data_IF_508822842783
#
_entry.id   IF_508822842783
#
_cell.length_a   1.000
_cell.length_b   1.000
_cell.length_c   1.000
_cell.angle_alpha   90.00
_cell.angle_beta   90.00
_cell.angle_gamma   90.00
#
_symmetry.space_group_name_H-M   'P 1'
#
loop_
_entity.id
_entity.type
_entity.pdbx_description
1 polymer ?
#
# COMPACT_ATOMS: atom_id res chain seq x y z
N UNK A 1 12.45 19.43 -13.61
CA UNK A 1 11.77 20.46 -14.38
C UNK A 1 10.28 20.18 -14.58
N UNK A 2 9.50 21.20 -14.92
CA UNK A 2 8.06 21.00 -15.11
C UNK A 2 7.56 21.71 -16.36
N UNK A 3 6.88 20.94 -17.21
CA UNK A 3 6.07 21.48 -18.28
C UNK A 3 4.76 21.96 -17.64
N UNK A 4 4.47 23.26 -17.82
CA UNK A 4 3.51 24.02 -17.00
C UNK A 4 4.29 24.75 -15.92
N UNK A 5 5.52 25.07 -16.26
CA UNK A 5 6.43 25.72 -15.33
C UNK A 5 5.84 27.01 -14.75
N UNK A 6 5.15 27.78 -15.59
CA UNK A 6 4.59 29.05 -15.17
C UNK A 6 3.70 28.94 -13.94
N UNK A 7 2.94 27.86 -13.85
CA UNK A 7 2.06 27.63 -12.71
C UNK A 7 2.86 27.18 -11.49
N UNK A 8 4.00 26.53 -11.75
CA UNK A 8 4.87 26.04 -10.68
C UNK A 8 5.56 27.19 -9.96
N UNK A 9 6.13 28.12 -10.72
CA UNK A 9 6.80 29.28 -10.16
C UNK A 9 5.79 30.21 -9.50
N UNK A 10 4.56 30.21 -10.01
CA UNK A 10 3.50 31.01 -9.43
C UNK A 10 3.10 30.42 -8.08
N UNK A 11 3.17 29.10 -7.98
CA UNK A 11 2.99 28.41 -6.70
C UNK A 11 4.22 28.63 -5.83
N UNK A 12 5.41 28.41 -6.39
CA UNK A 12 6.65 28.55 -5.64
C UNK A 12 6.75 29.92 -4.98
N UNK A 13 6.38 30.95 -5.72
CA UNK A 13 6.43 32.31 -5.22
C UNK A 13 5.43 32.50 -4.08
N UNK A 14 4.16 32.22 -4.35
CA UNK A 14 3.09 32.38 -3.37
C UNK A 14 3.45 31.72 -2.05
N UNK A 15 4.05 30.53 -2.12
CA UNK A 15 4.44 29.81 -0.92
C UNK A 15 5.47 30.60 -0.11
N UNK A 16 6.54 31.03 -0.76
CA UNK A 16 7.60 31.74 -0.07
C UNK A 16 7.14 33.06 0.51
N UNK A 17 6.18 33.69 -0.16
CA UNK A 17 5.66 34.97 0.31
C UNK A 17 4.77 34.76 1.53
N UNK A 18 3.82 33.83 1.41
CA UNK A 18 2.89 33.56 2.49
C UNK A 18 3.56 32.83 3.66
N UNK A 19 4.03 31.61 3.41
CA UNK A 19 4.64 30.81 4.47
C UNK A 19 5.88 31.48 5.06
N UNK A 20 6.71 32.06 4.19
CA UNK A 20 7.89 32.78 4.64
C UNK A 20 9.20 32.15 4.20
N UNK A 21 9.18 30.84 3.99
CA UNK A 21 10.36 30.11 3.56
C UNK A 21 10.13 29.43 2.22
N UNK A 22 11.20 28.88 1.65
CA UNK A 22 11.10 28.20 0.36
C UNK A 22 10.62 26.76 0.51
N UNK A 23 9.98 26.24 -0.54
CA UNK A 23 9.55 24.85 -0.57
C UNK A 23 10.74 23.94 -0.32
N UNK A 24 10.51 22.84 0.37
CA UNK A 24 11.56 21.85 0.62
C UNK A 24 11.64 20.88 -0.55
N UNK A 25 12.64 20.00 -0.52
CA UNK A 25 12.83 19.02 -1.57
C UNK A 25 11.56 18.25 -1.92
N UNK A 26 10.94 17.66 -0.92
CA UNK A 26 9.69 16.92 -1.13
C UNK A 26 8.60 17.84 -1.65
N UNK A 27 8.49 19.03 -1.05
CA UNK A 27 7.43 19.98 -1.38
C UNK A 27 7.51 20.45 -2.83
N UNK A 28 8.72 20.65 -3.34
CA UNK A 28 8.91 21.00 -4.74
C UNK A 28 8.32 19.91 -5.63
N UNK A 29 8.73 18.67 -5.36
CA UNK A 29 8.24 17.52 -6.10
C UNK A 29 6.71 17.50 -6.11
N UNK A 30 6.13 17.53 -4.91
CA UNK A 30 4.68 17.54 -4.75
C UNK A 30 4.08 18.74 -5.47
N UNK A 31 4.79 19.86 -5.45
CA UNK A 31 4.34 21.08 -6.11
C UNK A 31 4.17 20.87 -7.61
N UNK A 32 5.14 20.19 -8.22
CA UNK A 32 5.14 19.98 -9.65
C UNK A 32 4.00 19.05 -10.07
N UNK A 33 3.52 18.24 -9.14
CA UNK A 33 2.39 17.36 -9.41
C UNK A 33 1.08 18.12 -9.32
N UNK A 34 0.86 18.80 -8.19
CA UNK A 34 -0.37 19.53 -7.97
C UNK A 34 -0.64 20.52 -9.10
N UNK A 35 0.44 21.09 -9.64
CA UNK A 35 0.34 22.03 -10.75
C UNK A 35 -0.18 21.35 -12.02
N UNK A 36 0.06 20.05 -12.14
CA UNK A 36 -0.37 19.30 -13.32
C UNK A 36 -1.71 18.60 -13.11
N UNK A 37 -2.26 18.68 -11.90
CA UNK A 37 -3.53 18.07 -11.58
C UNK A 37 -3.42 16.57 -11.34
N UNK A 38 -2.26 16.15 -10.84
CA UNK A 38 -2.03 14.74 -10.54
C UNK A 38 -2.23 14.48 -9.05
N UNK A 39 -2.93 13.40 -8.73
CA UNK A 39 -3.09 12.96 -7.36
C UNK A 39 -1.86 12.15 -6.96
N UNK A 40 -1.67 11.93 -5.66
CA UNK A 40 -0.51 11.16 -5.21
C UNK A 40 -0.46 10.90 -3.71
N UNK A 41 0.38 9.95 -3.33
CA UNK A 41 0.63 9.63 -1.93
C UNK A 41 1.91 10.32 -1.45
N UNK A 42 1.81 11.10 -0.38
CA UNK A 42 2.95 11.78 0.20
C UNK A 42 3.94 10.82 0.87
N UNK A 43 4.83 10.24 0.07
CA UNK A 43 5.86 9.35 0.62
C UNK A 43 7.01 10.17 1.21
N UNK A 44 6.84 10.60 2.46
CA UNK A 44 7.87 11.35 3.19
C UNK A 44 7.72 11.17 4.71
N UNK A 45 8.78 11.46 5.49
CA UNK A 45 8.69 11.36 6.95
C UNK A 45 7.86 12.48 7.56
N UNK A 46 7.73 12.47 8.88
CA UNK A 46 6.92 13.45 9.59
C UNK A 46 7.75 14.67 10.01
N UNK A 47 7.20 15.85 9.79
CA UNK A 47 7.87 17.08 10.16
C UNK A 47 8.60 17.74 9.00
N UNK A 48 8.31 17.29 7.78
CA UNK A 48 8.89 17.90 6.59
C UNK A 48 7.85 18.73 5.83
N UNK A 49 6.75 19.04 6.50
CA UNK A 49 5.75 19.93 5.95
C UNK A 49 4.69 19.28 5.07
N UNK A 50 4.07 18.23 5.59
CA UNK A 50 3.00 17.55 4.86
C UNK A 50 1.70 18.35 4.99
N UNK A 51 1.36 18.70 6.22
CA UNK A 51 0.16 19.49 6.48
C UNK A 51 0.30 20.90 5.92
N UNK A 52 1.50 21.46 6.05
CA UNK A 52 1.78 22.81 5.60
C UNK A 52 1.58 22.96 4.11
N UNK A 53 1.94 21.91 3.37
CA UNK A 53 1.83 21.92 1.91
C UNK A 53 0.36 21.82 1.48
N UNK A 54 -0.36 20.90 2.11
CA UNK A 54 -1.78 20.75 1.82
C UNK A 54 -2.52 22.03 2.13
N UNK A 55 -2.13 22.67 3.22
CA UNK A 55 -2.74 23.93 3.64
C UNK A 55 -2.45 25.04 2.62
N UNK A 56 -1.18 25.21 2.30
CA UNK A 56 -0.77 26.26 1.36
C UNK A 56 -1.36 26.03 -0.03
N UNK A 57 -1.44 24.78 -0.45
CA UNK A 57 -1.98 24.43 -1.76
C UNK A 57 -3.44 24.83 -1.87
N UNK A 58 -4.22 24.55 -0.82
CA UNK A 58 -5.62 24.93 -0.77
C UNK A 58 -5.74 26.46 -0.89
N UNK A 59 -4.83 27.18 -0.26
CA UNK A 59 -4.82 28.63 -0.32
C UNK A 59 -4.51 29.10 -1.74
N UNK A 60 -3.57 28.44 -2.38
CA UNK A 60 -3.19 28.80 -3.74
C UNK A 60 -4.30 28.50 -4.74
N UNK A 61 -5.12 27.49 -4.44
CA UNK A 61 -6.22 27.11 -5.31
C UNK A 61 -7.42 28.04 -5.13
N UNK A 62 -7.57 28.57 -3.91
CA UNK A 62 -8.68 29.47 -3.61
C UNK A 62 -8.61 30.74 -4.44
N UNK A 63 -7.40 31.23 -4.67
CA UNK A 63 -7.18 32.42 -5.48
C UNK A 63 -7.84 32.31 -6.84
N UNK A 64 -7.85 31.08 -7.38
CA UNK A 64 -8.40 30.83 -8.70
C UNK A 64 -9.86 30.39 -8.61
N UNK A 65 -10.42 30.44 -7.40
CA UNK A 65 -11.81 30.11 -7.18
C UNK A 65 -12.08 28.61 -7.11
N UNK A 66 -11.05 27.85 -6.78
CA UNK A 66 -11.19 26.40 -6.66
C UNK A 66 -11.40 25.99 -5.20
N UNK A 67 -12.20 24.96 -4.99
CA UNK A 67 -12.54 24.52 -3.65
C UNK A 67 -11.66 23.38 -3.17
N UNK A 68 -11.47 23.30 -1.85
CA UNK A 68 -10.61 22.27 -1.26
C UNK A 68 -11.26 21.68 -0.02
N UNK A 69 -10.85 20.46 0.33
CA UNK A 69 -11.28 19.83 1.57
C UNK A 69 -10.05 19.27 2.29
N UNK A 70 -9.97 19.54 3.59
CA UNK A 70 -8.84 19.08 4.38
C UNK A 70 -9.31 18.16 5.50
N UNK A 71 -9.03 16.87 5.35
CA UNK A 71 -9.53 15.86 6.28
C UNK A 71 -8.44 15.38 7.24
N UNK A 72 -8.74 15.46 8.54
CA UNK A 72 -7.76 15.07 9.56
C UNK A 72 -8.35 14.04 10.53
N UNK A 73 -7.47 13.28 11.20
CA UNK A 73 -7.90 12.24 12.13
C UNK A 73 -8.36 12.77 13.49
N UNK A 74 -7.81 13.91 13.92
CA UNK A 74 -8.14 14.46 15.22
C UNK A 74 -8.81 15.84 15.12
N UNK A 75 -9.41 16.28 16.23
CA UNK A 75 -10.09 17.56 16.27
C UNK A 75 -9.12 18.73 16.41
N UNK A 76 -8.12 18.56 17.28
CA UNK A 76 -7.09 19.57 17.47
C UNK A 76 -6.41 19.93 16.16
N UNK A 77 -6.26 18.94 15.29
CA UNK A 77 -5.68 19.16 13.97
C UNK A 77 -6.62 20.00 13.11
N UNK A 78 -7.92 19.83 13.30
CA UNK A 78 -8.92 20.62 12.61
C UNK A 78 -8.86 22.07 13.08
N UNK A 79 -8.82 22.26 14.39
CA UNK A 79 -8.70 23.59 14.98
C UNK A 79 -7.44 24.29 14.51
N UNK A 80 -6.29 23.68 14.78
CA UNK A 80 -4.99 24.27 14.44
C UNK A 80 -4.91 24.70 12.98
N UNK A 81 -5.44 23.88 12.08
CA UNK A 81 -5.41 24.20 10.66
C UNK A 81 -6.36 25.36 10.36
N UNK A 82 -7.52 25.37 11.01
CA UNK A 82 -8.47 26.47 10.86
C UNK A 82 -7.85 27.79 11.30
N UNK A 83 -7.16 27.76 12.43
CA UNK A 83 -6.50 28.95 12.96
C UNK A 83 -5.43 29.46 12.00
N UNK A 84 -4.53 28.56 11.59
CA UNK A 84 -3.45 28.92 10.68
C UNK A 84 -3.97 29.47 9.35
N UNK A 85 -5.05 28.87 8.85
CA UNK A 85 -5.64 29.28 7.58
C UNK A 85 -6.22 30.69 7.64
N UNK A 86 -7.03 30.95 8.65
CA UNK A 86 -7.72 32.22 8.77
C UNK A 86 -6.76 33.37 9.07
N UNK A 87 -5.52 33.05 9.40
CA UNK A 87 -4.49 34.05 9.63
C UNK A 87 -3.76 34.38 8.34
N UNK A 88 -3.64 33.36 7.48
CA UNK A 88 -2.94 33.48 6.21
C UNK A 88 -3.89 33.88 5.09
N UNK A 89 -5.19 33.79 5.38
CA UNK A 89 -6.22 34.02 4.38
C UNK A 89 -6.29 35.48 3.94
N UNK A 90 -6.68 35.68 2.69
CA UNK A 90 -6.94 37.02 2.16
C UNK A 90 -8.39 37.40 2.44
N UNK A 91 -8.81 38.57 1.95
CA UNK A 91 -10.17 39.05 2.19
C UNK A 91 -11.23 38.24 1.44
N UNK A 92 -10.86 37.73 0.27
CA UNK A 92 -11.81 37.04 -0.60
C UNK A 92 -12.14 35.62 -0.14
N UNK A 93 -11.12 34.85 0.17
CA UNK A 93 -11.27 33.42 0.46
C UNK A 93 -12.24 33.13 1.61
N UNK A 94 -13.15 32.19 1.37
CA UNK A 94 -14.11 31.75 2.37
C UNK A 94 -13.64 30.46 3.00
N UNK A 95 -13.40 30.47 4.31
CA UNK A 95 -12.91 29.28 5.00
C UNK A 95 -13.82 28.86 6.15
N UNK A 96 -14.21 27.59 6.15
CA UNK A 96 -15.08 27.05 7.19
C UNK A 96 -14.59 25.69 7.69
N UNK A 97 -14.76 25.44 8.99
CA UNK A 97 -14.38 24.18 9.58
C UNK A 97 -15.50 23.60 10.43
N UNK A 98 -15.36 22.34 10.85
CA UNK A 98 -16.39 21.69 11.66
C UNK A 98 -15.87 20.58 12.56
N UNK A 99 -16.25 20.64 13.83
CA UNK A 99 -16.01 19.56 14.78
C UNK A 99 -17.12 19.56 15.83
N UNK A 100 -17.35 18.42 16.47
CA UNK A 100 -18.48 18.25 17.38
C UNK A 100 -18.46 19.20 18.59
N UNK A 101 -17.26 19.52 19.08
CA UNK A 101 -17.12 20.39 20.25
C UNK A 101 -17.11 21.85 19.85
N UNK A 102 -17.81 22.16 18.76
CA UNK A 102 -17.86 23.52 18.24
C UNK A 102 -19.10 24.23 18.75
N UNK A 103 -19.06 25.55 18.81
CA UNK A 103 -20.20 26.33 19.24
C UNK A 103 -21.34 26.20 18.23
N UNK A 104 -22.57 26.35 18.70
CA UNK A 104 -23.74 26.25 17.84
C UNK A 104 -23.68 27.31 16.75
N UNK A 105 -23.21 28.51 17.11
CA UNK A 105 -23.09 29.59 16.14
C UNK A 105 -22.17 29.21 15.00
N UNK A 106 -20.98 28.72 15.34
CA UNK A 106 -19.98 28.38 14.34
C UNK A 106 -20.40 27.14 13.55
N UNK A 107 -21.19 26.28 14.17
CA UNK A 107 -21.68 25.07 13.50
C UNK A 107 -22.64 25.43 12.37
N UNK A 108 -23.56 26.35 12.64
CA UNK A 108 -24.56 26.75 11.65
C UNK A 108 -23.95 27.52 10.48
N UNK A 109 -22.89 28.28 10.74
CA UNK A 109 -22.18 28.97 9.67
C UNK A 109 -21.63 27.96 8.67
N UNK A 110 -21.07 26.88 9.19
CA UNK A 110 -20.51 25.81 8.38
C UNK A 110 -21.59 25.11 7.57
N UNK A 111 -22.68 24.77 8.25
CA UNK A 111 -23.78 24.02 7.63
C UNK A 111 -24.55 24.87 6.62
N UNK A 112 -24.52 26.18 6.79
CA UNK A 112 -25.22 27.09 5.89
C UNK A 112 -24.53 27.15 4.53
N UNK A 113 -23.25 27.52 4.56
CA UNK A 113 -22.47 27.64 3.34
C UNK A 113 -22.18 26.27 2.71
N UNK A 114 -22.18 25.23 3.53
CA UNK A 114 -21.95 23.87 3.04
C UNK A 114 -23.06 23.45 2.10
N UNK A 115 -24.29 23.83 2.42
CA UNK A 115 -25.43 23.51 1.57
C UNK A 115 -25.55 24.50 0.42
N UNK A 116 -25.14 25.74 0.67
CA UNK A 116 -25.23 26.80 -0.33
C UNK A 116 -24.01 26.84 -1.24
N UNK A 117 -23.05 25.95 -1.00
CA UNK A 117 -21.82 25.91 -1.77
C UNK A 117 -21.12 27.27 -1.79
N UNK A 118 -21.20 27.99 -0.68
CA UNK A 118 -20.56 29.29 -0.53
C UNK A 118 -19.28 29.17 0.28
N UNK A 119 -18.32 28.42 -0.23
CA UNK A 119 -17.06 28.19 0.47
C UNK A 119 -15.91 27.96 -0.51
N UNK A 120 -14.70 28.22 -0.04
CA UNK A 120 -13.50 27.92 -0.82
C UNK A 120 -12.75 26.76 -0.18
N UNK A 121 -12.65 26.78 1.14
CA UNK A 121 -11.94 25.74 1.87
C UNK A 121 -12.78 25.18 3.02
N UNK A 122 -12.77 23.85 3.15
CA UNK A 122 -13.48 23.17 4.23
C UNK A 122 -12.51 22.30 5.02
N UNK A 123 -12.62 22.35 6.35
CA UNK A 123 -11.77 21.53 7.20
C UNK A 123 -12.59 20.75 8.24
N UNK A 124 -12.52 19.43 8.16
CA UNK A 124 -13.21 18.55 9.08
C UNK A 124 -12.46 17.24 9.26
N UNK A 125 -12.94 16.39 10.17
CA UNK A 125 -12.26 15.15 10.50
C UNK A 125 -12.75 13.96 9.68
N UNK A 126 -12.16 12.80 9.94
CA UNK A 126 -12.56 11.57 9.28
C UNK A 126 -13.87 11.04 9.83
N UNK A 127 -14.23 11.49 11.03
CA UNK A 127 -15.53 11.18 11.61
C UNK A 127 -16.62 11.91 10.83
N UNK A 128 -16.39 13.18 10.52
CA UNK A 128 -17.33 13.97 9.74
C UNK A 128 -17.64 13.28 8.42
N UNK A 129 -16.63 12.66 7.83
CA UNK A 129 -16.79 11.94 6.56
C UNK A 129 -17.72 10.74 6.75
N UNK A 130 -17.57 10.06 7.88
CA UNK A 130 -18.39 8.88 8.16
C UNK A 130 -19.85 9.23 8.40
N UNK A 131 -20.09 10.43 8.93
CA UNK A 131 -21.45 10.87 9.23
C UNK A 131 -22.11 11.50 8.02
N UNK A 132 -21.31 12.09 7.14
CA UNK A 132 -21.83 12.82 5.99
C UNK A 132 -21.35 12.28 4.65
N UNK A 133 -21.42 10.97 4.46
CA UNK A 133 -21.00 10.37 3.20
C UNK A 133 -21.93 10.75 2.06
N UNK A 134 -23.24 10.67 2.31
CA UNK A 134 -24.24 10.97 1.30
C UNK A 134 -24.09 12.39 0.78
N UNK A 135 -24.06 13.36 1.69
CA UNK A 135 -23.94 14.77 1.31
C UNK A 135 -22.59 15.10 0.67
N UNK A 136 -21.53 14.47 1.18
CA UNK A 136 -20.19 14.67 0.62
C UNK A 136 -20.08 14.21 -0.83
N UNK A 137 -20.57 13.00 -1.09
CA UNK A 137 -20.48 12.39 -2.40
C UNK A 137 -21.22 13.20 -3.47
N UNK A 138 -22.01 14.17 -3.04
CA UNK A 138 -22.78 15.01 -3.96
C UNK A 138 -22.04 16.31 -4.30
N UNK A 139 -20.80 16.40 -3.86
CA UNK A 139 -19.99 17.60 -4.09
C UNK A 139 -18.65 17.28 -4.73
N UNK A 140 -18.15 18.18 -5.56
CA UNK A 140 -16.87 18.00 -6.20
C UNK A 140 -15.84 19.02 -5.72
N UNK A 141 -14.74 18.54 -5.17
CA UNK A 141 -13.65 19.39 -4.71
C UNK A 141 -12.48 19.30 -5.67
N UNK A 142 -11.88 20.45 -5.98
CA UNK A 142 -10.70 20.46 -6.83
C UNK A 142 -9.52 19.84 -6.09
N UNK A 143 -9.56 19.88 -4.76
CA UNK A 143 -8.46 19.37 -3.95
C UNK A 143 -8.95 18.76 -2.65
N UNK A 144 -8.61 17.50 -2.44
CA UNK A 144 -8.92 16.80 -1.20
C UNK A 144 -7.64 16.34 -0.55
N UNK A 145 -7.42 16.75 0.68
CA UNK A 145 -6.20 16.39 1.40
C UNK A 145 -6.52 15.52 2.61
N UNK A 146 -6.11 14.26 2.53
CA UNK A 146 -6.40 13.31 3.61
C UNK A 146 -5.14 13.03 4.43
N UNK A 147 -5.20 13.35 5.72
CA UNK A 147 -4.05 13.13 6.60
C UNK A 147 -4.02 11.69 7.12
N UNK A 148 -5.18 11.19 7.56
CA UNK A 148 -5.28 9.81 8.05
C UNK A 148 -5.46 8.83 6.90
N UNK A 149 -4.62 7.80 6.88
CA UNK A 149 -4.64 6.84 5.78
C UNK A 149 -5.52 5.64 6.09
N UNK A 150 -5.38 5.11 7.29
CA UNK A 150 -6.17 3.96 7.72
C UNK A 150 -7.67 4.23 7.59
N UNK A 151 -8.09 5.43 7.95
CA UNK A 151 -9.49 5.83 7.82
C UNK A 151 -9.99 5.62 6.40
N UNK A 152 -9.14 5.94 5.43
CA UNK A 152 -9.49 5.79 4.02
C UNK A 152 -9.75 4.33 3.66
N UNK A 153 -9.00 3.43 4.28
CA UNK A 153 -9.00 2.02 3.91
C UNK A 153 -9.76 1.13 4.87
N UNK A 154 -10.26 1.73 5.96
CA UNK A 154 -11.03 0.97 6.96
C UNK A 154 -12.34 0.44 6.41
N UNK A 155 -13.04 1.28 5.66
CA UNK A 155 -14.29 0.87 5.02
C UNK A 155 -14.23 1.10 3.53
N UNK A 156 -14.58 0.07 2.76
CA UNK A 156 -14.61 0.17 1.31
C UNK A 156 -15.51 1.32 0.88
N UNK A 157 -16.43 1.69 1.76
CA UNK A 157 -17.34 2.79 1.51
C UNK A 157 -16.59 4.14 1.54
N UNK A 158 -15.51 4.19 2.31
CA UNK A 158 -14.67 5.39 2.39
C UNK A 158 -14.03 5.77 1.05
N UNK A 159 -13.33 4.82 0.46
CA UNK A 159 -12.67 5.00 -0.82
C UNK A 159 -13.63 5.57 -1.87
N UNK A 160 -14.84 5.02 -1.93
CA UNK A 160 -15.87 5.50 -2.85
C UNK A 160 -16.22 6.96 -2.57
N UNK A 161 -16.27 7.32 -1.28
CA UNK A 161 -16.64 8.67 -0.90
C UNK A 161 -15.63 9.73 -1.37
N UNK A 162 -14.34 9.45 -1.17
CA UNK A 162 -13.29 10.34 -1.66
C UNK A 162 -13.37 10.46 -3.19
N UNK A 163 -13.43 9.31 -3.86
CA UNK A 163 -13.53 9.25 -5.32
C UNK A 163 -14.61 10.17 -5.86
N UNK A 164 -15.82 10.06 -5.30
CA UNK A 164 -16.92 10.94 -5.70
C UNK A 164 -16.66 12.38 -5.26
N UNK A 165 -15.87 12.54 -4.21
CA UNK A 165 -15.52 13.87 -3.74
C UNK A 165 -14.61 14.59 -4.73
N UNK A 166 -13.89 13.82 -5.53
CA UNK A 166 -13.01 14.40 -6.54
C UNK A 166 -13.65 14.43 -7.93
N UNK A 167 -14.98 14.29 -7.96
CA UNK A 167 -15.72 14.41 -9.19
C UNK A 167 -15.80 13.13 -10.01
N UNK A 168 -15.64 11.99 -9.36
CA UNK A 168 -15.78 10.71 -10.03
C UNK A 168 -17.14 10.10 -9.78
N UNK A 169 -18.04 10.17 -10.77
CA UNK A 169 -19.42 9.68 -10.67
C UNK A 169 -19.49 8.25 -10.12
N UNK A 170 -20.56 7.96 -9.39
CA UNK A 170 -20.77 6.65 -8.81
C UNK A 170 -20.85 5.56 -9.89
N UNK A 171 -21.48 5.89 -11.01
CA UNK A 171 -21.62 4.94 -12.12
C UNK A 171 -20.26 4.48 -12.64
N UNK A 172 -19.32 5.40 -12.69
CA UNK A 172 -17.97 5.11 -13.19
C UNK A 172 -17.16 4.33 -12.17
N UNK A 173 -17.50 4.46 -10.90
CA UNK A 173 -16.84 3.70 -9.85
C UNK A 173 -17.26 2.22 -9.90
N UNK A 174 -18.55 1.99 -10.13
CA UNK A 174 -19.05 0.62 -10.25
C UNK A 174 -18.43 -0.10 -11.45
N UNK A 175 -18.50 0.53 -12.61
CA UNK A 175 -17.96 -0.07 -13.83
C UNK A 175 -16.46 -0.30 -13.73
N UNK A 176 -15.78 0.62 -13.06
CA UNK A 176 -14.33 0.48 -12.83
C UNK A 176 -14.03 -0.74 -11.97
N UNK A 177 -14.73 -0.84 -10.84
CA UNK A 177 -14.54 -1.95 -9.93
C UNK A 177 -14.97 -3.28 -10.57
N UNK A 178 -16.07 -3.23 -11.32
CA UNK A 178 -16.56 -4.39 -12.04
C UNK A 178 -15.50 -4.90 -13.01
N UNK A 179 -14.76 -3.96 -13.61
CA UNK A 179 -13.69 -4.30 -14.55
C UNK A 179 -12.47 -4.85 -13.82
N UNK A 180 -12.14 -4.25 -12.69
CA UNK A 180 -10.97 -4.64 -11.90
C UNK A 180 -11.16 -5.99 -11.24
N UNK A 181 -12.38 -6.29 -10.84
CA UNK A 181 -12.70 -7.57 -10.20
C UNK A 181 -12.44 -8.73 -11.16
N UNK A 182 -12.74 -8.52 -12.43
CA UNK A 182 -12.53 -9.55 -13.45
C UNK A 182 -11.05 -9.77 -13.70
N UNK A 183 -10.22 -8.86 -13.21
CA UNK A 183 -8.78 -8.95 -13.38
C UNK A 183 -8.26 -8.06 -14.48
N UNK A 184 -9.15 -7.31 -15.10
CA UNK A 184 -8.78 -6.39 -16.18
C UNK A 184 -8.39 -5.02 -15.62
N UNK A 185 -7.85 -4.18 -16.49
CA UNK A 185 -7.54 -2.80 -16.10
C UNK A 185 -8.53 -1.85 -16.75
N UNK A 186 -9.00 -0.89 -15.97
CA UNK A 186 -10.05 0.03 -16.39
C UNK A 186 -9.46 1.31 -16.98
N UNK A 187 -9.87 1.68 -18.18
CA UNK A 187 -9.39 2.88 -18.83
C UNK A 187 -10.34 4.04 -18.58
N UNK A 188 -10.02 4.89 -17.60
CA UNK A 188 -10.87 6.01 -17.24
C UNK A 188 -11.18 6.90 -18.45
N UNK A 189 -12.34 7.57 -18.42
CA UNK A 189 -12.72 8.51 -19.49
C UNK A 189 -11.80 9.73 -19.46
N UNK A 190 -11.20 10.05 -20.59
CA UNK A 190 -10.19 11.10 -20.65
C UNK A 190 -10.76 12.52 -20.57
N UNK A 191 -12.07 12.64 -20.68
CA UNK A 191 -12.72 13.94 -20.61
C UNK A 191 -13.32 14.24 -19.24
N UNK A 192 -13.07 13.37 -18.28
CA UNK A 192 -13.63 13.53 -16.94
C UNK A 192 -12.94 14.65 -16.17
N UNK A 193 -11.61 14.60 -16.12
CA UNK A 193 -10.82 15.62 -15.43
C UNK A 193 -11.20 15.69 -13.96
N UNK A 194 -10.76 14.69 -13.18
CA UNK A 194 -11.05 14.62 -11.74
C UNK A 194 -10.18 15.59 -10.95
N UNK A 195 -10.59 15.87 -9.71
CA UNK A 195 -9.83 16.76 -8.86
C UNK A 195 -8.60 16.08 -8.31
N UNK A 196 -7.86 16.78 -7.45
CA UNK A 196 -6.65 16.24 -6.88
C UNK A 196 -6.90 15.55 -5.55
N UNK A 197 -6.42 14.31 -5.42
CA UNK A 197 -6.49 13.58 -4.17
C UNK A 197 -5.09 13.38 -3.63
N UNK A 198 -4.85 13.82 -2.40
CA UNK A 198 -3.54 13.64 -1.78
C UNK A 198 -3.66 12.92 -0.43
N UNK A 199 -2.99 11.78 -0.33
CA UNK A 199 -3.02 10.99 0.91
C UNK A 199 -1.69 11.12 1.65
N UNK A 200 -1.78 11.57 2.90
CA UNK A 200 -0.59 11.93 3.67
C UNK A 200 0.45 10.83 3.81
N UNK A 201 0.00 9.63 4.14
CA UNK A 201 0.93 8.54 4.42
C UNK A 201 0.51 7.24 3.75
N UNK A 202 1.21 6.15 4.09
CA UNK A 202 0.88 4.81 3.62
C UNK A 202 0.69 3.88 4.82
N UNK A 203 -0.37 3.10 4.81
CA UNK A 203 -0.73 2.24 5.93
C UNK A 203 0.26 1.09 6.11
N UNK A 204 0.67 0.85 7.35
CA UNK A 204 1.53 -0.28 7.69
C UNK A 204 0.69 -1.55 7.79
N UNK A 205 -0.62 -1.40 7.59
CA UNK A 205 -1.55 -2.52 7.64
C UNK A 205 -2.68 -2.33 6.62
N UNK A 206 -2.35 -2.48 5.33
CA UNK A 206 -3.32 -2.33 4.24
C UNK A 206 -4.19 -3.56 4.11
N UNK A 207 -5.45 -3.38 3.71
CA UNK A 207 -6.39 -4.50 3.58
C UNK A 207 -7.51 -4.22 2.58
N UNK A 208 -7.76 -5.17 1.69
CA UNK A 208 -8.85 -5.05 0.74
C UNK A 208 -8.49 -5.11 -0.73
N UNK A 209 -9.51 -5.12 -1.57
CA UNK A 209 -9.36 -5.10 -3.02
C UNK A 209 -9.68 -3.70 -3.51
N UNK A 210 -10.45 -2.98 -2.71
CA UNK A 210 -10.88 -1.61 -3.01
C UNK A 210 -9.77 -0.61 -3.38
N UNK A 211 -8.65 -0.63 -2.64
CA UNK A 211 -7.55 0.33 -2.85
C UNK A 211 -7.00 0.38 -4.29
N UNK A 212 -7.51 -0.46 -5.19
CA UNK A 212 -7.05 -0.51 -6.58
C UNK A 212 -7.77 0.49 -7.49
N UNK A 213 -8.80 1.14 -6.95
CA UNK A 213 -9.59 2.09 -7.72
C UNK A 213 -8.86 3.42 -7.94
N UNK A 214 -7.89 3.69 -7.08
CA UNK A 214 -7.07 4.89 -7.22
C UNK A 214 -6.09 4.70 -8.37
N UNK A 215 -5.72 3.43 -8.60
CA UNK A 215 -4.77 3.06 -9.64
C UNK A 215 -5.29 3.33 -11.04
N UNK A 216 -6.59 3.12 -11.24
CA UNK A 216 -7.19 3.25 -12.56
C UNK A 216 -7.98 4.54 -12.75
N UNK A 217 -8.28 5.22 -11.65
CA UNK A 217 -9.07 6.44 -11.72
C UNK A 217 -8.22 7.70 -11.53
N UNK A 218 -7.27 7.65 -10.60
CA UNK A 218 -6.42 8.79 -10.33
C UNK A 218 -4.96 8.51 -10.66
N UNK A 219 -4.69 7.33 -11.22
CA UNK A 219 -3.35 6.95 -11.66
C UNK A 219 -2.30 6.99 -10.55
N UNK A 220 -2.70 6.62 -9.34
CA UNK A 220 -1.77 6.56 -8.21
C UNK A 220 -2.11 5.39 -7.29
N UNK A 221 -1.10 4.89 -6.57
CA UNK A 221 -1.28 3.72 -5.72
C UNK A 221 -1.10 4.05 -4.24
N UNK A 222 -2.16 3.82 -3.47
CA UNK A 222 -2.15 4.08 -2.03
C UNK A 222 -1.17 3.18 -1.29
N UNK A 223 -1.25 1.88 -1.57
CA UNK A 223 -0.34 0.92 -0.96
C UNK A 223 1.11 1.26 -1.22
N UNK A 224 1.99 0.80 -0.33
CA UNK A 224 3.41 1.07 -0.46
C UNK A 224 4.06 0.22 -1.54
N UNK A 226 3.47 -3.18 -5.57
CA UNK A 226 4.39 -4.27 -5.29
C UNK A 226 5.84 -3.78 -5.20
N UNK A 227 6.73 -4.65 -4.75
CA UNK A 227 8.15 -4.31 -4.66
C UNK A 227 8.65 -3.76 -6.00
N UNK A 228 9.66 -2.90 -5.94
CA UNK A 228 10.23 -2.29 -7.13
C UNK A 228 10.21 -3.25 -8.31
N UNK A 229 10.61 -4.49 -8.07
CA UNK A 229 10.56 -5.54 -9.08
C UNK A 229 10.96 -6.87 -8.45
N UNK A 230 10.62 -7.97 -9.10
CA UNK A 230 10.87 -9.29 -8.55
C UNK A 230 11.10 -10.35 -9.61
N UNK A 231 11.84 -11.39 -9.24
CA UNK A 231 12.08 -12.53 -10.10
C UNK A 231 11.77 -13.81 -9.34
N UNK A 232 10.49 -14.05 -9.11
CA UNK A 232 10.04 -15.22 -8.34
C UNK A 232 9.14 -16.13 -9.16
N UNK A 233 9.37 -17.44 -9.03
CA UNK A 233 8.50 -18.44 -9.66
C UNK A 233 7.57 -19.06 -8.63
N UNK A 234 6.28 -18.84 -8.80
CA UNK A 234 5.29 -19.32 -7.84
C UNK A 234 4.65 -20.63 -8.32
N UNK A 235 4.80 -21.68 -7.52
CA UNK A 235 4.26 -22.98 -7.87
C UNK A 235 3.31 -23.48 -6.79
N UNK A 236 2.22 -24.10 -7.21
CA UNK A 236 1.21 -24.58 -6.27
C UNK A 236 1.11 -26.10 -6.24
N UNK A 237 1.07 -26.65 -5.03
CA UNK A 237 0.88 -28.09 -4.84
C UNK A 237 -0.52 -28.33 -4.28
N UNK A 238 -1.35 -29.03 -5.04
CA UNK A 238 -2.76 -29.22 -4.69
C UNK A 238 -2.99 -30.24 -3.57
N UNK A 239 -2.14 -30.20 -2.55
CA UNK A 239 -2.31 -31.10 -1.40
C UNK A 239 -1.38 -30.73 -0.25
N UNK A 240 -1.52 -31.46 0.85
CA UNK A 240 -0.66 -31.27 2.02
C UNK A 240 0.18 -32.52 2.26
N UNK A 241 0.83 -32.99 1.21
CA UNK A 241 1.67 -34.18 1.28
C UNK A 241 3.05 -33.86 1.87
N UNK A 242 3.23 -34.22 3.14
CA UNK A 242 4.51 -34.03 3.82
C UNK A 242 5.61 -34.77 3.08
N UNK A 243 5.25 -35.64 2.14
CA UNK A 243 6.25 -36.46 1.46
C UNK A 243 6.49 -35.91 0.05
N UNK A 244 5.53 -35.13 -0.43
CA UNK A 244 5.71 -34.35 -1.63
C UNK A 244 6.67 -33.25 -1.23
N UNK A 245 6.65 -32.93 0.05
CA UNK A 245 7.52 -31.94 0.67
C UNK A 245 8.93 -32.50 0.86
N UNK A 246 9.02 -33.74 1.30
CA UNK A 246 10.30 -34.38 1.55
C UNK A 246 11.15 -34.48 0.29
N UNK A 247 10.51 -34.79 -0.84
CA UNK A 247 11.21 -34.93 -2.10
C UNK A 247 11.55 -33.58 -2.73
N UNK A 248 10.98 -32.50 -2.18
CA UNK A 248 11.34 -31.15 -2.59
C UNK A 248 12.57 -30.69 -1.81
N UNK A 249 12.58 -30.97 -0.51
CA UNK A 249 13.70 -30.62 0.35
C UNK A 249 14.94 -31.40 -0.06
N UNK A 250 14.74 -32.51 -0.75
CA UNK A 250 15.85 -33.36 -1.17
C UNK A 250 16.60 -32.79 -2.37
N UNK A 251 15.92 -31.96 -3.17
CA UNK A 251 16.56 -31.30 -4.30
C UNK A 251 16.91 -29.86 -3.97
N UNK A 252 16.06 -29.20 -3.19
CA UNK A 252 16.35 -27.85 -2.72
C UNK A 252 17.55 -27.90 -1.80
N UNK A 253 17.50 -28.80 -0.82
CA UNK A 253 18.63 -29.08 0.05
C UNK A 253 18.93 -27.98 1.06
N UNK A 254 19.24 -26.79 0.57
CA UNK A 254 19.70 -25.71 1.43
C UNK A 254 19.03 -24.37 1.15
N UNK A 255 18.99 -23.52 2.18
CA UNK A 255 18.40 -22.19 2.06
C UNK A 255 16.90 -22.23 1.92
N UNK A 256 16.23 -22.89 2.86
CA UNK A 256 14.80 -23.11 2.78
C UNK A 256 14.03 -22.50 3.95
N UNK A 257 12.97 -21.77 3.63
CA UNK A 257 12.08 -21.22 4.66
C UNK A 257 10.70 -21.86 4.55
N UNK A 258 10.17 -22.34 5.68
CA UNK A 258 8.85 -22.96 5.69
C UNK A 258 7.89 -22.20 6.61
N UNK A 259 6.86 -21.61 6.02
CA UNK A 259 5.88 -20.84 6.78
C UNK A 259 4.60 -21.65 7.01
N UNK A 260 4.34 -21.96 8.27
CA UNK A 260 3.12 -22.67 8.64
C UNK A 260 2.05 -21.70 9.11
N UNK A 261 0.79 -22.04 8.85
CA UNK A 261 -0.34 -21.17 9.21
C UNK A 261 -0.40 -20.88 10.71
N UNK A 262 -0.22 -21.92 11.51
CA UNK A 262 -0.27 -21.79 12.96
C UNK A 262 0.97 -22.35 13.62
N UNK A 263 1.23 -21.95 14.86
CA UNK A 263 2.37 -22.47 15.60
C UNK A 263 2.16 -23.92 15.98
N UNK A 264 0.91 -24.37 15.94
CA UNK A 264 0.58 -25.77 16.23
C UNK A 264 0.96 -26.65 15.06
N UNK A 265 0.58 -26.22 13.85
CA UNK A 265 0.91 -26.96 12.64
C UNK A 265 2.41 -26.90 12.36
N UNK A 266 3.06 -25.84 12.85
CA UNK A 266 4.49 -25.67 12.68
C UNK A 266 5.28 -26.65 13.51
N UNK A 267 4.84 -26.87 14.75
CA UNK A 267 5.48 -27.82 15.64
C UNK A 267 5.32 -29.25 15.12
N UNK A 268 4.13 -29.56 14.62
CA UNK A 268 3.87 -30.86 14.02
C UNK A 268 4.80 -31.11 12.85
N UNK A 269 5.00 -30.07 12.03
CA UNK A 269 5.85 -30.16 10.85
C UNK A 269 7.32 -30.22 11.26
N UNK A 270 7.64 -29.57 12.38
CA UNK A 270 9.01 -29.57 12.90
C UNK A 270 9.37 -30.96 13.45
N UNK A 271 8.39 -31.64 14.03
CA UNK A 271 8.59 -32.98 14.57
C UNK A 271 8.84 -33.98 13.44
N UNK A 272 8.02 -33.89 12.40
CA UNK A 272 8.10 -34.81 11.27
C UNK A 272 9.44 -34.73 10.55
N UNK A 273 9.91 -33.50 10.29
CA UNK A 273 11.16 -33.30 9.57
C UNK A 273 12.37 -33.71 10.41
N UNK A 274 12.32 -33.39 11.70
CA UNK A 274 13.37 -33.77 12.63
C UNK A 274 13.44 -35.30 12.70
N UNK A 275 12.30 -35.94 12.50
CA UNK A 275 12.19 -37.40 12.56
C UNK A 275 12.83 -38.05 11.33
N UNK A 276 12.85 -37.32 10.22
CA UNK A 276 13.48 -37.81 9.00
C UNK A 276 14.91 -37.29 8.86
N UNK A 277 15.45 -36.78 9.96
CA UNK A 277 16.86 -36.39 10.05
C UNK A 277 17.25 -35.21 9.16
N UNK A 278 16.30 -34.32 8.89
CA UNK A 278 16.60 -33.11 8.15
C UNK A 278 17.21 -32.07 9.10
N UNK A 279 18.04 -31.18 8.56
CA UNK A 279 18.65 -30.13 9.36
C UNK A 279 17.74 -28.90 9.46
N UNK A 280 16.73 -29.00 10.32
CA UNK A 280 15.71 -27.96 10.42
C UNK A 280 15.78 -27.20 11.74
N UNK A 281 15.35 -25.94 11.72
CA UNK A 281 15.29 -25.11 12.90
C UNK A 281 13.99 -24.34 13.00
N UNK A 282 13.60 -23.97 14.22
CA UNK A 282 12.35 -23.24 14.43
C UNK A 282 12.59 -21.81 14.89
N UNK A 283 11.59 -20.95 14.70
CA UNK A 283 11.74 -19.53 14.99
C UNK A 283 10.76 -18.99 16.03
N UNK A 284 9.88 -19.85 16.54
CA UNK A 284 8.92 -19.43 17.55
C UNK A 284 9.50 -19.47 18.95
N UNK A 285 10.51 -20.32 19.15
CA UNK A 285 11.17 -20.42 20.45
C UNK A 285 12.41 -19.53 20.53
N UNK A 286 13.39 -19.81 19.67
CA UNK A 286 14.63 -19.05 19.63
C UNK A 286 14.91 -18.52 18.23
N UNK A 287 14.45 -17.30 17.95
CA UNK A 287 14.62 -16.70 16.62
C UNK A 287 16.05 -16.23 16.35
N UNK A 288 16.57 -15.37 17.22
CA UNK A 288 17.90 -14.78 17.06
C UNK A 288 19.01 -15.80 16.81
N UNK A 289 18.94 -16.94 17.52
CA UNK A 289 19.98 -17.95 17.42
C UNK A 289 19.77 -18.92 16.25
N UNK A 290 18.54 -19.35 16.04
CA UNK A 290 18.21 -20.25 14.92
C UNK A 290 18.40 -19.58 13.55
N UNK A 291 18.22 -18.27 13.50
CA UNK A 291 18.40 -17.52 12.26
C UNK A 291 19.88 -17.29 11.95
N UNK A 292 20.68 -17.10 12.99
CA UNK A 292 22.12 -16.90 12.81
C UNK A 292 22.81 -18.19 12.38
N UNK A 293 22.34 -19.31 12.93
CA UNK A 293 22.84 -20.62 12.51
C UNK A 293 22.46 -20.87 11.06
N UNK A 294 21.21 -20.58 10.72
CA UNK A 294 20.72 -20.69 9.35
C UNK A 294 21.51 -19.74 8.45
N UNK A 295 21.80 -18.56 8.98
CA UNK A 295 22.53 -17.54 8.23
C UNK A 295 23.95 -17.97 7.93
N UNK A 296 24.57 -18.70 8.86
CA UNK A 296 25.96 -19.11 8.71
C UNK A 296 26.08 -20.46 8.00
N UNK A 297 24.94 -21.13 7.80
CA UNK A 297 24.92 -22.39 7.08
C UNK A 297 24.81 -23.61 7.97
N UNK A 298 24.76 -23.39 9.28
CA UNK A 298 24.58 -24.47 10.23
C UNK A 298 23.24 -25.16 10.03
N UNK A 299 22.21 -24.36 9.75
CA UNK A 299 20.86 -24.88 9.56
C UNK A 299 20.41 -24.73 8.11
N UNK A 300 19.90 -25.80 7.53
CA UNK A 300 19.44 -25.78 6.14
C UNK A 300 18.01 -25.30 5.98
N UNK A 301 17.13 -25.74 6.88
CA UNK A 301 15.71 -25.42 6.79
C UNK A 301 15.23 -24.66 8.02
N UNK A 302 14.43 -23.62 7.80
CA UNK A 302 13.91 -22.82 8.90
C UNK A 302 12.38 -22.72 8.85
N UNK A 303 11.73 -23.18 9.91
CA UNK A 303 10.27 -23.16 9.98
C UNK A 303 9.77 -22.01 10.86
N UNK A 304 8.70 -21.34 10.41
CA UNK A 304 8.15 -20.21 11.14
C UNK A 304 6.65 -20.09 11.01
N UNK A 305 6.10 -18.98 11.51
CA UNK A 305 4.66 -18.74 11.49
C UNK A 305 4.28 -17.52 10.65
N UNK A 306 3.34 -17.72 9.73
CA UNK A 306 2.87 -16.65 8.85
C UNK A 306 2.29 -15.51 9.67
N UNK A 307 2.92 -14.35 9.60
CA UNK A 307 2.43 -13.14 10.27
C UNK A 307 2.79 -11.93 9.43
N UNK A 308 1.87 -10.98 9.34
CA UNK A 308 2.08 -9.80 8.51
C UNK A 308 3.40 -9.11 8.83
N UNK A 309 3.53 -8.59 10.04
CA UNK A 309 4.77 -7.95 10.47
C UNK A 309 5.58 -8.92 11.34
N UNK A 310 5.88 -10.09 10.78
CA UNK A 310 6.63 -11.11 11.50
C UNK A 310 8.14 -10.97 11.34
N UNK A 311 8.89 -11.65 12.22
CA UNK A 311 10.34 -11.61 12.17
C UNK A 311 10.88 -12.30 10.92
N UNK A 312 10.25 -13.41 10.55
CA UNK A 312 10.73 -14.21 9.44
C UNK A 312 10.06 -13.81 8.12
N UNK A 313 8.86 -13.25 8.23
CA UNK A 313 8.07 -12.86 7.06
C UNK A 313 8.58 -11.59 6.40
N UNK A 314 9.09 -10.67 7.21
CA UNK A 314 9.47 -9.34 6.70
C UNK A 314 10.89 -8.92 7.07
N UNK A 315 11.24 -9.06 8.34
CA UNK A 315 12.51 -8.59 8.85
C UNK A 315 13.76 -9.15 8.19
N UNK A 316 13.81 -10.47 8.05
CA UNK A 316 15.00 -11.14 7.53
C UNK A 316 15.36 -10.67 6.11
N UNK A 317 16.64 -10.38 5.90
CA UNK A 317 17.10 -9.85 4.62
C UNK A 317 18.36 -10.58 4.14
N UNK A 318 18.17 -11.75 3.52
CA UNK A 318 19.29 -12.53 3.02
C UNK A 318 18.95 -13.22 1.70
N UNK A 319 19.12 -12.51 0.58
CA UNK A 319 18.86 -13.07 -0.75
C UNK A 319 19.89 -14.14 -1.13
N UNK A 320 21.09 -14.02 -0.60
CA UNK A 320 22.16 -14.98 -0.92
C UNK A 320 21.99 -16.29 -0.16
N UNK A 321 21.22 -16.24 0.93
CA UNK A 321 20.99 -17.41 1.76
C UNK A 321 19.61 -18.01 1.52
N UNK A 322 18.59 -17.15 1.54
CA UNK A 322 17.20 -17.60 1.32
C UNK A 322 16.90 -17.74 -0.16
N UNK A 323 16.71 -18.98 -0.60
CA UNK A 323 16.49 -19.27 -2.02
C UNK A 323 15.08 -19.79 -2.27
N UNK A 324 14.57 -20.59 -1.35
CA UNK A 324 13.28 -21.23 -1.52
C UNK A 324 12.32 -20.91 -0.38
N UNK A 325 11.09 -20.54 -0.72
CA UNK A 325 10.07 -20.26 0.28
C UNK A 325 8.89 -21.21 0.11
N UNK A 326 8.56 -21.95 1.17
CA UNK A 326 7.47 -22.92 1.12
C UNK A 326 6.35 -22.57 2.08
N UNK A 327 5.13 -22.51 1.58
CA UNK A 327 3.97 -22.22 2.39
C UNK A 327 3.14 -23.46 2.68
N UNK A 328 3.12 -23.87 3.94
CA UNK A 328 2.25 -24.95 4.36
C UNK A 328 0.86 -24.37 4.56
N UNK A 329 0.09 -24.32 3.47
CA UNK A 329 -1.20 -23.68 3.48
C UNK A 329 -1.07 -22.18 3.23
N UNK A 330 -2.01 -21.62 2.48
CA UNK A 330 -1.97 -20.20 2.15
C UNK A 330 -2.22 -19.35 3.40
N UNK A 331 -1.49 -18.24 3.53
CA UNK A 331 -1.71 -17.31 4.64
C UNK A 331 -3.20 -16.97 4.75
N UNK A 332 -3.73 -17.07 5.97
CA UNK A 332 -5.15 -16.84 6.21
C UNK A 332 -5.61 -15.47 5.69
N UNK A 333 -6.76 -15.46 5.01
CA UNK A 333 -7.32 -14.23 4.49
C UNK A 333 -8.23 -14.44 3.30
N UNK A 334 -7.64 -14.76 2.13
CA UNK A 334 -6.19 -14.94 1.95
C UNK A 334 -5.41 -13.64 2.13
N UNK A 335 -4.21 -13.72 2.71
CA UNK A 335 -3.40 -12.56 2.99
C UNK A 335 -2.29 -12.38 1.96
N UNK A 336 -2.65 -11.78 0.84
CA UNK A 336 -1.71 -11.59 -0.27
C UNK A 336 -0.50 -10.75 0.13
N UNK A 337 -0.71 -9.81 1.05
CA UNK A 337 0.35 -8.92 1.48
C UNK A 337 1.36 -9.67 2.35
N UNK A 338 0.89 -10.64 3.11
CA UNK A 338 1.78 -11.48 3.92
C UNK A 338 2.53 -12.47 3.02
N UNK A 339 1.81 -13.02 2.04
CA UNK A 339 2.42 -13.91 1.06
C UNK A 339 3.49 -13.17 0.27
N UNK A 340 3.15 -11.95 -0.15
CA UNK A 340 4.09 -11.10 -0.89
C UNK A 340 5.37 -10.85 -0.11
N UNK A 341 5.24 -10.30 1.09
CA UNK A 341 6.39 -10.03 1.94
C UNK A 341 7.24 -11.29 2.16
N UNK A 342 6.57 -12.41 2.43
CA UNK A 342 7.25 -13.66 2.75
C UNK A 342 8.02 -14.24 1.57
N UNK A 343 7.39 -14.23 0.40
CA UNK A 343 8.01 -14.79 -0.80
C UNK A 343 9.15 -13.91 -1.33
N UNK A 344 9.17 -12.66 -0.88
CA UNK A 344 10.19 -11.71 -1.30
C UNK A 344 11.53 -11.96 -0.67
N UNK A 345 11.55 -12.80 0.37
CA UNK A 345 12.78 -13.16 1.06
C UNK A 345 13.73 -13.90 0.13
N UNK A 346 13.17 -14.54 -0.88
CA UNK A 346 13.94 -15.36 -1.81
C UNK A 346 14.41 -14.58 -3.03
N UNK A 347 13.97 -13.32 -3.16
CA UNK A 347 14.31 -12.53 -4.33
C UNK A 347 14.49 -11.03 -4.06
N UNK A 348 15.74 -10.59 -4.12
CA UNK A 348 16.07 -9.16 -4.07
C UNK A 348 17.48 -8.91 -4.61
N UNK A 349 17.88 -7.65 -4.68
CA UNK A 349 19.14 -7.27 -5.32
C UNK A 349 20.38 -7.67 -4.53
N UNK A 350 21.28 -8.41 -5.18
CA UNK A 350 22.55 -8.79 -4.58
C UNK A 350 23.69 -8.46 -5.54
N UNK A 351 24.54 -7.52 -5.15
CA UNK A 351 25.67 -7.10 -5.99
C UNK A 351 25.25 -6.80 -7.43
N UNK A 352 24.12 -6.12 -7.58
CA UNK A 352 23.66 -5.70 -8.89
C UNK A 352 22.99 -6.79 -9.71
N UNK A 353 22.21 -7.63 -9.05
CA UNK A 353 21.43 -8.68 -9.71
C UNK A 353 20.18 -9.00 -8.90
N UNK A 354 19.02 -8.97 -9.54
CA UNK A 354 17.80 -9.39 -8.87
C UNK A 354 17.72 -10.91 -8.91
N UNK A 355 18.30 -11.56 -7.90
CA UNK A 355 18.39 -13.01 -7.88
C UNK A 355 17.05 -13.72 -8.03
N UNK A 356 17.12 -14.99 -8.42
CA UNK A 356 15.92 -15.80 -8.67
C UNK A 356 15.44 -16.47 -7.38
N UNK A 357 14.15 -16.36 -7.10
CA UNK A 357 13.57 -16.98 -5.93
C UNK A 357 12.44 -17.91 -6.28
N UNK A 358 12.25 -18.96 -5.48
CA UNK A 358 11.18 -19.91 -5.72
C UNK A 358 10.22 -19.98 -4.52
N UNK A 359 8.93 -19.81 -4.80
CA UNK A 359 7.91 -19.88 -3.78
C UNK A 359 6.94 -21.01 -4.07
N UNK A 360 6.83 -21.96 -3.15
CA UNK A 360 5.95 -23.11 -3.33
C UNK A 360 4.81 -23.08 -2.30
N UNK A 361 3.58 -23.23 -2.79
CA UNK A 361 2.42 -23.20 -1.91
C UNK A 361 1.77 -24.58 -1.85
N UNK A 362 1.56 -25.09 -0.64
CA UNK A 362 0.84 -26.33 -0.47
C UNK A 362 -0.61 -26.03 -0.07
N UNK A 363 -1.50 -25.98 -1.07
CA UNK A 363 -2.91 -25.70 -0.84
C UNK A 363 -3.79 -26.71 -1.56
N UNK A 364 -4.70 -27.32 -0.82
CA UNK A 364 -5.60 -28.34 -1.36
C UNK A 364 -6.95 -27.71 -1.72
N UNK A 365 -7.26 -26.61 -1.05
CA UNK A 365 -8.53 -25.93 -1.25
C UNK A 365 -8.52 -25.09 -2.52
N UNK A 366 -9.16 -25.61 -3.56
CA UNK A 366 -9.24 -24.94 -4.85
C UNK A 366 -9.81 -23.52 -4.70
N UNK A 367 -10.75 -23.37 -3.76
CA UNK A 367 -11.43 -22.11 -3.55
C UNK A 367 -10.50 -21.03 -3.00
N UNK A 368 -9.72 -21.40 -1.98
CA UNK A 368 -8.78 -20.47 -1.35
C UNK A 368 -7.62 -20.12 -2.27
N UNK A 369 -7.13 -21.12 -3.01
CA UNK A 369 -6.01 -20.91 -3.91
C UNK A 369 -6.36 -19.96 -5.07
N UNK A 370 -7.58 -20.10 -5.59
CA UNK A 370 -8.00 -19.28 -6.72
C UNK A 370 -8.15 -17.80 -6.34
N UNK A 371 -8.55 -17.56 -5.10
CA UNK A 371 -8.65 -16.19 -4.59
C UNK A 371 -7.26 -15.57 -4.53
N UNK A 372 -6.32 -16.30 -3.95
CA UNK A 372 -4.94 -15.86 -3.84
C UNK A 372 -4.34 -15.55 -5.21
N UNK A 373 -4.71 -16.33 -6.22
CA UNK A 373 -4.13 -16.22 -7.55
C UNK A 373 -4.50 -14.90 -8.24
N UNK A 374 -5.78 -14.57 -8.25
CA UNK A 374 -6.25 -13.35 -8.89
C UNK A 374 -5.74 -12.12 -8.16
N UNK A 375 -5.65 -12.21 -6.84
CA UNK A 375 -5.20 -11.10 -6.02
C UNK A 375 -3.70 -10.84 -6.23
N UNK A 376 -2.93 -11.92 -6.32
CA UNK A 376 -1.50 -11.80 -6.59
C UNK A 376 -1.29 -11.16 -7.95
N UNK A 377 -2.17 -11.48 -8.89
CA UNK A 377 -2.10 -10.96 -10.25
C UNK A 377 -2.37 -9.44 -10.31
N UNK A 378 -3.27 -8.97 -9.47
CA UNK A 378 -3.64 -7.55 -9.46
C UNK A 378 -2.64 -6.70 -8.70
N UNK A 379 -2.05 -7.27 -7.67
CA UNK A 379 -1.16 -6.54 -6.78
C UNK A 379 0.29 -6.62 -7.22
N UNK A 380 0.79 -7.84 -7.44
CA UNK A 380 2.18 -8.04 -7.79
C UNK A 380 2.37 -8.39 -9.26
N UNK A 381 1.27 -8.45 -10.01
CA UNK A 381 1.33 -8.80 -11.42
C UNK A 381 2.15 -10.07 -11.64
N UNK A 382 2.01 -11.02 -10.72
CA UNK A 382 2.73 -12.28 -10.81
C UNK A 382 1.74 -13.44 -10.84
N UNK A 383 2.11 -14.53 -11.50
CA UNK A 383 1.22 -15.68 -11.61
C UNK A 383 1.73 -16.88 -10.79
N UNK A 384 0.84 -17.83 -10.57
CA UNK A 384 1.20 -19.07 -9.89
C UNK A 384 0.94 -20.24 -10.80
N UNK A 385 1.99 -21.00 -11.09
CA UNK A 385 1.88 -22.13 -12.01
C UNK A 385 1.60 -23.42 -11.27
N UNK A 386 1.04 -24.39 -11.98
CA UNK A 386 0.74 -25.69 -11.39
C UNK A 386 1.99 -26.58 -11.37
N UNK A 387 2.03 -27.51 -10.42
CA UNK A 387 3.20 -28.38 -10.25
C UNK A 387 3.66 -29.03 -11.54
N UNK A 388 2.71 -29.35 -12.42
CA UNK A 388 3.01 -30.03 -13.67
C UNK A 388 3.78 -29.14 -14.67
N UNK A 389 3.68 -27.83 -14.49
CA UNK A 389 4.39 -26.89 -15.35
C UNK A 389 5.75 -26.52 -14.77
N UNK A 390 6.03 -27.00 -13.57
CA UNK A 390 7.26 -26.67 -12.86
C UNK A 390 8.40 -27.65 -13.19
N UNK A 391 9.49 -27.11 -13.73
CA UNK A 391 10.70 -27.90 -13.96
C UNK A 391 11.69 -27.67 -12.83
N UNK A 392 11.62 -28.52 -11.81
CA UNK A 392 12.38 -28.34 -10.57
C UNK A 392 13.89 -28.25 -10.80
N UNK A 393 14.42 -29.11 -11.66
CA UNK A 393 15.85 -29.08 -11.95
C UNK A 393 16.25 -27.74 -12.54
N UNK A 394 15.43 -27.22 -13.45
CA UNK A 394 15.70 -25.95 -14.09
C UNK A 394 15.56 -24.78 -13.12
N UNK A 395 14.58 -24.88 -12.22
CA UNK A 395 14.37 -23.86 -11.22
C UNK A 395 15.57 -23.77 -10.28
N UNK A 396 16.02 -24.92 -9.79
CA UNK A 396 17.18 -24.98 -8.93
C UNK A 396 18.40 -24.39 -9.64
N UNK A 397 18.48 -24.61 -10.94
CA UNK A 397 19.56 -24.05 -11.75
C UNK A 397 19.49 -22.53 -11.78
N UNK A 398 18.30 -22.00 -12.06
CA UNK A 398 18.10 -20.56 -12.13
C UNK A 398 18.41 -19.89 -10.80
N UNK A 399 18.16 -20.61 -9.71
CA UNK A 399 18.43 -20.10 -8.37
C UNK A 399 19.94 -20.03 -8.09
N UNK A 400 20.67 -21.04 -8.54
CA UNK A 400 22.12 -21.09 -8.31
C UNK A 400 22.88 -20.20 -9.27
N UNK A 401 22.40 -20.12 -10.51
CA UNK A 401 23.08 -19.37 -11.56
C UNK A 401 22.91 -17.86 -11.35
N UNK A 402 21.78 -17.46 -10.79
CA UNK A 402 21.52 -16.04 -10.54
C UNK A 402 22.36 -15.51 -9.39
N UNK A 403 22.78 -16.41 -8.51
CA UNK A 403 23.61 -16.04 -7.36
C UNK A 403 25.09 -16.16 -7.66
N UNK A 404 25.41 -16.62 -8.86
CA UNK A 404 26.79 -16.59 -9.34
C UNK A 404 27.02 -15.28 -10.10
N UNK A 405 26.05 -14.93 -10.94
CA UNK A 405 26.10 -13.66 -11.66
C UNK A 405 26.05 -12.48 -10.70
N UNK A 406 25.63 -12.75 -9.46
CA UNK A 406 25.62 -11.74 -8.43
C UNK A 406 27.03 -11.54 -7.87
N UNK A 407 27.73 -12.65 -7.69
CA UNK A 407 29.10 -12.60 -7.19
C UNK A 407 30.04 -11.94 -8.19
N UNK A 408 29.64 -11.93 -9.47
CA UNK A 408 30.43 -11.30 -10.51
C UNK A 408 30.43 -9.78 -10.39
#
# INVERSE_FOLDING_TARGET
>A
AAEFWNEYEDFRSFFKKKFGKDLTGYQRLWAKRIVQGKSFTMVAPTGVGKTTFGMMTALWLARKGKKSALVFPTVTLVKQTLERLQKLADEKVKIFGFYSSMKKEEKEKFEKSFEEDDYHILVFSTQFVSKNREKLSQKRFDFVFVDDVDAVLKASRNIDTLLMMVGIPEEIIRKAFSTIKQGKIYERPKNLKPGILVVSSATAKPRGIRPLLFRDLLNFTVGRLVSVARNITHVRISSRSKEKLVELLEIFRDGILIFAQTEEEGKELYEYLKRFKFNVGETWSEFEKNFEDFKVGKINILIGVQAYYGKLTRGVDLPERIKYVIFWGTPSGPDVYTYIQASGRSSRILNGVLVKGVSVIFEEDEEIFESLKTRLLLIAEEEIIEEAEANWKELVHEVEESRRRSERELTDTSR
#
